data_IF_681310179804
#
_entry.id   IF_681310179804
#
_cell.length_a   1.000
_cell.length_b   1.000
_cell.length_c   1.000
_cell.angle_alpha   90.00
_cell.angle_beta   90.00
_cell.angle_gamma   90.00
#
_symmetry.space_group_name_H-M   'P 1'
#
loop_
_entity.id
_entity.type
_entity.pdbx_description
1 polymer ?
#
# COMPACT_ATOMS: atom_id res chain seq x y z
N UNK A 1 -10.76 12.45 33.49
CA UNK A 1 -11.92 11.76 32.13
C UNK A 1 -12.10 13.12 31.11
N UNK A 2 -11.57 12.69 29.76
CA UNK A 2 -11.09 13.85 29.00
C UNK A 2 -12.84 13.68 28.90
N UNK A 3 -13.65 14.98 27.96
CA UNK A 3 -14.35 15.16 27.43
C UNK A 3 -14.66 14.66 26.16
N UNK A 4 -15.72 13.45 25.69
CA UNK A 4 -16.33 13.31 24.64
C UNK A 4 -16.64 13.92 23.52
N UNK A 5 -16.33 14.64 22.76
CA UNK A 5 -17.48 15.33 21.35
C UNK A 5 -17.89 13.76 20.54
N UNK A 6 -19.01 14.81 19.96
CA UNK A 6 -20.06 14.14 18.54
C UNK A 6 -19.54 14.74 17.83
N UNK A 7 -19.07 13.77 16.72
CA UNK A 7 -19.10 13.97 15.31
C UNK A 7 -20.10 13.70 14.45
N UNK A 8 -20.84 14.37 13.80
CA UNK A 8 -21.88 14.19 12.80
C UNK A 8 -21.58 14.20 11.46
N UNK A 9 -21.39 12.62 10.81
CA UNK A 9 -21.09 12.27 9.31
C UNK A 9 -21.99 12.37 8.71
N UNK A 10 -22.42 12.93 7.40
CA UNK A 10 -23.57 12.80 6.61
C UNK A 10 -22.75 11.94 5.21
N UNK A 11 -22.56 10.56 4.68
CA UNK A 11 -22.33 9.99 3.20
C UNK A 11 -23.53 9.44 2.56
N UNK A 12 -23.48 8.99 1.78
CA UNK A 12 -23.68 8.47 0.36
C UNK A 12 -23.79 6.75 1.28
N UNK A 13 -25.15 6.25 0.12
CA UNK A 13 -25.30 4.74 0.94
C UNK A 13 -24.08 3.74 0.32
N UNK A 14 -23.78 3.35 -0.61
CA UNK A 14 -22.21 3.15 -1.25
C UNK A 14 -21.31 3.36 -0.58
N UNK A 15 -21.04 4.63 0.10
CA UNK A 15 -19.74 4.95 0.72
C UNK A 15 -19.55 4.22 2.36
N UNK A 16 -20.83 4.62 2.87
CA UNK A 16 -21.04 3.70 4.08
C UNK A 16 -21.08 2.25 4.08
N UNK A 17 -20.94 1.57 2.94
CA UNK A 17 -21.16 0.36 2.83
C UNK A 17 -19.65 0.04 2.77
N UNK A 18 -18.89 0.49 1.80
CA UNK A 18 -17.85 0.52 1.26
C UNK A 18 -16.75 1.01 2.71
N UNK A 19 -16.70 0.98 3.42
CA UNK A 19 -16.14 1.82 4.91
C UNK A 19 -16.66 0.49 5.91
N UNK A 20 -17.60 -0.16 6.18
CA UNK A 20 -17.99 -1.23 6.80
C UNK A 20 -17.67 -2.29 6.26
N UNK A 21 -17.21 -2.54 5.09
CA UNK A 21 -16.87 -3.80 4.57
C UNK A 21 -15.11 -3.58 4.62
N UNK A 22 -14.42 -2.57 4.41
CA UNK A 22 -13.44 -2.33 4.76
C UNK A 22 -12.68 -2.18 6.19
N UNK A 23 -13.95 -2.02 7.32
CA UNK A 23 -13.76 -1.98 9.03
C UNK A 23 -13.74 -3.44 9.42
N UNK A 24 -14.68 -4.16 8.62
CA UNK A 24 -14.36 -5.53 8.95
C UNK A 24 -13.05 -6.36 8.16
N UNK A 25 -12.92 -6.37 7.04
CA UNK A 25 -11.77 -6.60 6.80
C UNK A 25 -10.30 -6.37 7.89
N UNK A 26 -10.60 -5.30 8.44
CA UNK A 26 -9.07 -4.82 9.08
C UNK A 26 -10.03 -5.29 10.65
N UNK A 27 -10.77 -6.00 10.92
CA UNK A 27 -11.16 -6.32 12.57
C UNK A 27 -11.69 -5.33 13.56
N UNK A 28 -11.78 -3.78 12.60
CA UNK A 28 -12.54 -2.71 13.18
C UNK A 28 -13.78 -2.17 12.92
N UNK A 29 -14.11 -1.50 14.17
CA UNK A 29 -15.25 -0.78 14.03
C UNK A 29 -15.69 0.10 13.25
N UNK A 30 -16.56 0.42 12.36
CA UNK A 30 -16.57 2.05 11.66
C UNK A 30 -15.82 3.12 11.91
N UNK A 31 -16.06 3.39 13.20
CA UNK A 31 -15.65 4.54 14.36
C UNK A 31 -13.54 4.12 14.29
N UNK A 32 -13.83 3.22 14.14
CA UNK A 32 -12.22 2.89 14.71
C UNK A 32 -11.35 3.00 13.40
N UNK A 33 -12.22 2.62 12.26
CA UNK A 33 -11.52 2.83 10.64
C UNK A 33 -11.30 4.20 10.69
N UNK A 34 -12.29 5.00 10.92
CA UNK A 34 -11.95 6.18 10.76
C UNK A 34 -11.02 7.00 11.27
N UNK A 35 -11.38 6.73 12.56
CA UNK A 35 -10.20 7.45 13.76
C UNK A 35 -8.76 7.13 13.17
N UNK A 36 -8.60 5.71 13.32
CA UNK A 36 -7.42 5.13 12.61
C UNK A 36 -6.79 6.22 11.26
N UNK A 37 -7.45 5.99 10.40
CA UNK A 37 -7.16 6.98 9.02
C UNK A 37 -6.99 8.34 9.52
N UNK A 38 -7.88 8.97 10.08
CA UNK A 38 -7.83 10.55 10.44
C UNK A 38 -6.11 10.50 11.17
N UNK A 39 -6.18 9.95 12.34
CA UNK A 39 -4.28 9.93 13.03
C UNK A 39 -3.68 9.28 12.32
N UNK A 40 -3.59 8.55 11.23
CA UNK A 40 -2.34 8.37 10.26
C UNK A 40 -2.28 8.97 9.12
N UNK A 41 -3.44 9.84 8.43
CA UNK A 41 -3.69 10.27 7.30
C UNK A 41 -2.79 11.53 6.65
N UNK A 42 -2.06 12.06 8.51
CA UNK A 42 -0.77 12.86 7.87
C UNK A 42 0.48 12.45 7.86
N UNK A 43 0.31 11.01 7.94
CA UNK A 43 2.25 10.14 7.88
C UNK A 43 2.03 9.92 6.40
N UNK A 44 1.36 9.82 5.37
CA UNK A 44 1.84 9.30 4.22
C UNK A 44 1.42 10.53 3.16
N UNK A 45 2.07 11.59 2.50
CA UNK A 45 1.84 12.48 1.60
C UNK A 45 1.61 11.44 0.67
N UNK A 46 0.39 11.06 -0.67
CA UNK A 46 0.75 10.82 -1.76
C UNK A 46 1.62 11.05 -2.13
N UNK A 47 2.34 9.94 -2.56
CA UNK A 47 3.56 9.45 -3.08
C UNK A 47 3.62 10.01 -4.33
N UNK A 48 4.77 11.53 -4.85
CA UNK A 48 4.34 12.33 -6.06
C UNK A 48 4.70 11.09 -7.07
N UNK A 49 4.50 11.46 -8.36
CA UNK A 49 5.04 11.22 -9.66
C UNK A 49 6.52 10.60 -9.71
N UNK A 50 7.29 11.78 -9.13
CA UNK A 50 9.36 11.45 -8.84
C UNK A 50 9.39 10.31 -8.16
N UNK A 51 8.66 10.32 -7.08
CA UNK A 51 8.64 9.51 -5.69
C UNK A 51 8.25 8.03 -6.68
N UNK A 52 7.46 7.40 -7.20
CA UNK A 52 6.97 6.12 -7.67
C UNK A 52 7.71 6.26 -8.68
N UNK A 53 8.96 6.62 -9.58
CA UNK A 53 9.53 7.28 -10.78
C UNK A 53 10.92 6.58 -10.21
N UNK A 54 11.62 7.19 -8.76
CA UNK A 54 12.41 6.87 -8.19
C UNK A 54 12.41 5.20 -7.40
N UNK A 55 11.43 4.71 -6.95
CA UNK A 55 11.17 4.03 -6.47
C UNK A 55 11.14 2.65 -7.51
N UNK A 56 10.58 3.03 -8.85
CA UNK A 56 10.83 2.15 -9.54
C UNK A 56 12.58 1.81 -10.24
N UNK A 57 13.25 2.56 -10.46
CA UNK A 57 14.51 2.62 -10.73
C UNK A 57 15.35 2.07 -9.66
N UNK A 58 14.76 1.89 -8.19
CA UNK A 58 15.29 1.08 -7.42
C UNK A 58 15.15 -0.12 -7.59
N UNK A 59 13.96 -0.86 -7.31
CA UNK A 59 13.36 -2.14 -8.07
C UNK A 59 14.25 -2.53 -9.10
N UNK A 60 14.60 -1.84 -9.98
CA UNK A 60 15.18 -2.00 -11.97
C UNK A 60 16.49 -2.03 -10.94
N UNK A 61 17.37 -1.55 -10.34
CA UNK A 61 18.18 -1.83 -10.00
C UNK A 61 18.73 -2.91 -8.96
N UNK A 62 18.01 -3.52 -8.29
CA UNK A 62 18.36 -4.25 -7.53
C UNK A 62 17.56 -5.69 -8.82
N UNK A 63 16.83 -5.96 -9.14
CA UNK A 63 16.75 -6.65 -10.15
C UNK A 63 18.11 -7.01 -10.90
N UNK A 64 18.38 -6.55 -11.52
CA UNK A 64 19.67 -6.10 -12.00
C UNK A 64 21.08 -6.98 -11.55
N UNK A 65 21.07 -6.26 -10.76
CA UNK A 65 21.86 -6.59 -9.67
C UNK A 65 22.16 -8.55 -9.41
N UNK A 66 20.98 -8.91 -9.06
CA UNK A 66 20.41 -10.12 -9.32
C UNK A 66 20.77 -10.93 -10.71
N UNK A 67 20.90 -10.44 -11.75
CA UNK A 67 20.62 -10.96 -13.02
C UNK A 67 22.27 -10.56 -13.40
N UNK A 68 22.72 -10.26 -12.77
CA UNK A 68 24.41 -10.10 -12.89
C UNK A 68 25.36 -10.40 -11.91
N UNK A 69 24.82 -10.95 -10.92
CA UNK A 69 25.58 -11.26 -9.48
C UNK A 69 26.35 -12.85 -10.03
N UNK A 70 27.29 -13.39 -10.13
CA UNK A 70 28.27 -14.23 -10.19
C UNK A 70 27.20 -15.67 -9.58
N UNK A 71 27.23 -15.26 -8.03
CA UNK A 71 26.85 -16.29 -6.88
C UNK A 71 25.38 -17.14 -7.93
N UNK A 72 24.85 -16.35 -8.55
CA UNK A 72 23.08 -17.15 -9.21
C UNK A 72 23.57 -17.36 -10.13
N UNK A 73 22.84 -18.86 -10.07
CA UNK A 73 22.80 -19.78 -10.93
C UNK A 73 22.34 -18.89 -12.34
N UNK A 74 22.46 -19.83 -13.43
CA UNK A 74 21.28 -19.82 -14.82
C UNK A 74 19.61 -19.80 -14.57
N UNK A 75 20.06 -21.35 -13.68
CA UNK A 75 18.44 -21.22 -13.45
C UNK A 75 17.38 -20.67 -12.79
N UNK A 76 18.48 -20.12 -12.03
CA UNK A 76 17.42 -18.97 -10.84
C UNK A 76 17.71 -17.97 -11.74
N UNK A 77 18.47 -16.77 -12.45
CA UNK A 77 18.09 -15.98 -13.16
C UNK A 77 17.13 -16.08 -13.80
N UNK A 78 16.59 -17.26 -15.06
CA UNK A 78 15.61 -17.24 -15.73
C UNK A 78 14.50 -17.79 -15.22
N UNK A 79 14.61 -18.17 -13.82
CA UNK A 79 13.17 -17.93 -12.93
C UNK A 79 12.79 -16.50 -12.61
N UNK A 80 13.60 -15.70 -12.57
CA UNK A 80 13.61 -14.02 -12.23
C UNK A 80 12.58 -13.57 -13.34
N UNK A 81 13.64 -13.34 -14.30
CA UNK A 81 13.31 -12.94 -15.68
C UNK A 81 11.30 -13.56 -15.84
N UNK A 82 11.70 -14.58 -15.55
CA UNK A 82 9.63 -15.19 -16.17
C UNK A 82 8.92 -14.79 -15.38
N UNK A 83 9.39 -14.32 -14.08
CA UNK A 83 8.02 -13.62 -13.04
C UNK A 83 7.88 -12.78 -13.65
N UNK A 84 9.43 -11.52 -13.62
CA UNK A 84 8.97 -10.32 -14.34
C UNK A 84 8.08 -9.59 -15.56
N UNK A 85 8.39 -10.63 -16.37
CA UNK A 85 7.23 -11.22 -18.00
C UNK A 85 5.94 -11.34 -17.45
N UNK A 86 5.83 -10.91 -16.05
CA UNK A 86 4.04 -11.16 -15.67
C UNK A 86 3.32 -9.79 -15.64
N UNK A 87 4.48 -9.17 -14.95
CA UNK A 87 4.00 -7.72 -14.48
C UNK A 87 4.15 -6.65 -16.00
N UNK A 88 4.99 -6.94 -16.96
CA UNK A 88 5.26 -6.01 -18.14
C UNK A 88 4.16 -6.47 -19.40
#
# INVERSE_FOLDING_TARGET
MSKKERIFLRVTSDKKELWEQRAKKQGLTLTGLITYRMDNCETIPPKTHEQNVVDSMKENYLINTFLQSPDLSDKTKNIIVKEMKKYV
#
